data_IF_456206223598
#
_entry.id   IF_456206223598
#
_cell.length_a   1.000
_cell.length_b   1.000
_cell.length_c   1.000
_cell.angle_alpha   90.00
_cell.angle_beta   90.00
_cell.angle_gamma   90.00
#
_symmetry.space_group_name_H-M   'P 1'
#
loop_
_entity.id
_entity.type
_entity.pdbx_description
1 polymer ?
#
# COMPACT_ATOMS: atom_id res chain seq x y z
N UNK A 1 -15.16 12.69 11.18
CA UNK A 1 -15.29 12.12 10.83
C UNK A 1 -14.94 11.71 9.73
N UNK A 2 -14.65 11.96 10.03
CA UNK A 2 -15.01 11.89 8.96
C UNK A 2 -14.70 11.44 8.06
N UNK A 3 -13.92 10.93 8.05
CA UNK A 3 -13.97 10.08 6.81
C UNK A 3 -14.88 9.38 6.88
N UNK A 4 -15.79 9.43 7.25
CA UNK A 4 -17.27 8.91 7.14
C UNK A 4 -16.93 8.23 5.81
N UNK A 5 -17.05 8.63 4.85
CA UNK A 5 -16.61 8.05 3.17
C UNK A 5 -15.49 8.50 2.71
N UNK A 6 -14.76 8.12 3.12
CA UNK A 6 -13.26 7.73 3.03
C UNK A 6 -12.55 6.79 3.28
N UNK A 7 -11.29 6.73 3.93
CA UNK A 7 -10.67 5.94 4.27
C UNK A 7 -10.72 5.53 5.54
N UNK A 8 -11.56 4.24 5.76
CA UNK A 8 -12.15 3.98 6.86
C UNK A 8 -11.11 2.94 7.45
N UNK A 9 -10.55 2.18 6.71
CA UNK A 9 -10.16 0.69 6.99
C UNK A 9 -8.85 1.19 7.48
N UNK A 10 -8.72 0.43 9.04
CA UNK A 10 -7.63 0.21 9.42
C UNK A 10 -6.53 0.14 8.59
N UNK A 11 -5.29 0.69 8.14
CA UNK A 11 -4.03 0.07 7.38
C UNK A 11 -3.49 -1.46 8.33
N UNK A 12 -3.92 -1.65 9.58
CA UNK A 12 -3.10 -3.19 10.03
C UNK A 12 -3.92 -4.28 9.82
N UNK A 13 -5.56 -3.73 8.96
CA UNK A 13 -6.04 -4.98 9.00
C UNK A 13 -5.45 -5.54 7.25
N UNK A 14 -5.42 -4.69 6.63
CA UNK A 14 -5.16 -4.70 5.12
C UNK A 14 -3.22 -5.03 5.06
N UNK A 15 -2.96 -4.72 6.20
CA UNK A 15 -1.09 -5.40 5.96
C UNK A 15 -0.95 -6.82 6.42
N UNK A 16 -2.22 -6.88 7.33
CA UNK A 16 -2.28 -8.28 7.93
C UNK A 16 -2.53 -9.38 6.72
N UNK A 17 -3.51 -9.21 6.27
CA UNK A 17 -3.91 -9.58 5.25
C UNK A 17 -2.69 -9.82 3.86
N UNK A 18 -2.36 -9.25 3.87
CA UNK A 18 -1.13 -9.30 2.68
C UNK A 18 0.21 -9.59 3.63
N UNK A 19 0.32 -9.77 4.42
CA UNK A 19 1.60 -10.44 5.04
C UNK A 19 1.34 -12.06 5.14
N UNK A 20 -0.45 -12.47 4.81
CA UNK A 20 -0.15 -13.89 5.15
C UNK A 20 0.35 -14.22 3.40
N UNK A 21 0.74 -13.67 2.77
CA UNK A 21 1.05 -14.32 1.25
C UNK A 21 2.47 -14.85 1.52
N UNK A 22 2.85 -15.93 0.66
CA UNK A 22 4.28 -16.38 0.66
C UNK A 22 4.96 -15.71 -0.14
N UNK A 23 4.61 -14.55 -0.99
CA UNK A 23 5.52 -13.87 -1.78
C UNK A 23 5.84 -12.39 -1.10
N UNK A 24 4.90 -12.17 0.07
CA UNK A 24 5.23 -10.88 0.49
C UNK A 24 5.67 -11.21 1.83
N UNK A 25 7.19 -9.88 1.75
CA UNK A 25 8.32 -10.08 3.25
C UNK A 25 7.75 -9.22 3.97
N UNK A 26 7.08 -7.81 3.67
CA UNK A 26 6.90 -7.04 4.73
C UNK A 26 5.67 -5.99 3.55
N UNK A 27 4.79 -5.35 4.30
CA UNK A 27 3.97 -4.58 3.70
C UNK A 27 3.75 -3.30 4.62
N UNK A 28 3.08 -2.10 3.79
CA UNK A 28 2.86 -0.61 4.73
C UNK A 28 1.30 -0.30 3.58
N UNK A 29 0.07 -0.24 4.42
CA UNK A 29 -0.93 0.66 3.98
C UNK A 29 -0.84 1.97 4.28
N UNK A 30 -1.09 2.72 3.41
CA UNK A 30 -1.14 4.34 3.95
C UNK A 30 -2.74 5.13 2.63
N UNK A 31 -2.82 5.92 3.15
CA UNK A 31 -3.78 6.37 2.25
C UNK A 31 -3.34 8.05 1.66
N UNK A 32 -3.77 7.31 0.25
CA UNK A 32 -3.29 8.84 -0.52
C UNK A 32 -4.41 9.57 -1.12
N UNK A 33 -4.13 10.79 -1.67
CA UNK A 33 -5.33 11.62 -2.07
C UNK A 33 -5.49 10.91 -3.14
N UNK A 34 -6.86 10.98 -3.62
CA UNK A 34 -7.25 10.92 -5.03
C UNK A 34 -7.95 11.96 -5.65
N UNK A 35 -7.64 12.45 -6.37
CA UNK A 35 -8.07 14.02 -6.42
C UNK A 35 -9.60 13.64 -7.47
N UNK A 36 -9.91 12.38 -8.10
CA UNK A 36 -10.86 11.86 -9.02
C UNK A 36 -12.14 11.76 -8.06
N UNK A 37 -12.11 10.82 -7.06
CA UNK A 37 -12.94 10.71 -5.86
C UNK A 37 -12.99 11.37 -4.67
N UNK A 38 -11.90 12.69 -4.43
CA UNK A 38 -12.02 13.49 -3.75
C UNK A 38 -11.80 12.78 -2.19
N UNK A 39 -11.32 12.10 -2.18
CA UNK A 39 -11.26 11.00 -0.71
C UNK A 39 -9.60 10.76 -0.71
N UNK A 40 -9.20 10.11 0.25
CA UNK A 40 -7.93 9.09 0.25
C UNK A 40 -8.39 8.11 0.30
N UNK A 41 -7.92 6.95 -0.88
CA UNK A 41 -7.96 6.07 -1.05
C UNK A 41 -6.51 4.95 -0.40
N UNK A 42 -6.67 3.68 -0.36
CA UNK A 42 -5.87 2.85 0.09
C UNK A 42 -4.53 2.57 -0.78
N UNK A 43 -3.06 2.58 -0.77
CA UNK A 43 -2.10 2.01 -1.22
C UNK A 43 -1.21 1.51 -0.42
N UNK A 44 -0.90 0.49 -1.06
CA UNK A 44 -0.25 -1.16 -0.14
C UNK A 44 1.35 -0.70 -0.90
N UNK A 45 2.13 -0.77 0.17
CA UNK A 45 3.74 -0.75 -0.24
C UNK A 45 4.29 -2.32 -0.24
N UNK A 46 4.69 -2.94 -0.39
CA UNK A 46 5.11 -4.40 -0.73
C UNK A 46 6.76 -4.70 -0.52
N UNK A 47 6.94 -5.22 0.13
CA UNK A 47 8.25 -5.58 -0.03
C UNK A 47 8.50 -6.96 -0.10
N UNK A 48 8.86 -7.50 -1.29
CA UNK A 48 8.75 -9.37 -2.38
C UNK A 48 10.09 -9.70 -1.33
N UNK A 49 9.11 -11.11 -1.35
CA UNK A 49 10.25 -11.56 -0.89
C UNK A 49 11.26 -12.48 -1.50
N UNK A 50 12.76 -12.36 -1.07
CA UNK A 50 13.73 -12.88 -1.57
C UNK A 50 13.10 -13.87 -2.70
N UNK A 51 13.84 -13.81 -3.99
CA UNK A 51 13.63 -14.41 -4.94
C UNK A 51 12.41 -14.45 -5.80
N UNK A 52 11.53 -13.02 -5.63
CA UNK A 52 10.28 -13.40 -5.83
C UNK A 52 10.22 -11.41 -7.03
N UNK A 53 10.26 -12.06 -7.74
CA UNK A 53 10.00 -10.51 -9.27
C UNK A 53 8.78 -9.56 -8.58
N UNK A 54 9.08 -8.12 -7.57
CA UNK A 54 8.01 -6.88 -7.99
C UNK A 54 7.96 -6.86 -8.87
N UNK A 55 6.82 -6.93 -9.79
CA UNK A 55 6.49 -5.91 -11.07
C UNK A 55 4.74 -6.29 -11.13
N UNK A 56 4.55 -5.08 -12.10
CA UNK A 56 3.41 -4.68 -12.27
C UNK A 56 2.25 -6.06 -12.46
N UNK A 57 2.70 -6.85 -13.19
CA UNK A 57 1.85 -8.31 -13.04
C UNK A 57 1.47 -8.78 -11.66
N UNK A 58 2.51 -9.09 -11.34
CA UNK A 58 2.47 -9.21 -9.32
C UNK A 58 1.58 -8.46 -8.54
N UNK A 59 1.89 -6.93 -8.70
CA UNK A 59 0.74 -5.63 -8.16
C UNK A 59 -0.39 -6.06 -8.71
N UNK A 60 -1.03 -6.60 -9.85
CA UNK A 60 -2.02 -6.39 -10.07
C UNK A 60 -2.50 -8.00 -9.44
N UNK A 61 -2.02 -8.75 -9.55
CA UNK A 61 -2.26 -10.28 -8.70
C UNK A 61 -2.35 -9.74 -7.08
N UNK A 62 -1.58 -8.88 -6.92
CA UNK A 62 -1.70 -8.99 -5.00
C UNK A 62 -3.13 -7.87 -4.73
N UNK A 63 -3.33 -6.98 -5.75
CA UNK A 63 -4.30 -6.02 -5.40
C UNK A 63 -6.17 -6.52 -5.61
N UNK A 64 -5.82 -7.70 -6.55
CA UNK A 64 -7.06 -8.67 -6.78
C UNK A 64 -7.46 -9.24 -5.92
N UNK A 65 -6.36 -9.99 -5.44
CA UNK A 65 -6.77 -11.08 -4.61
C UNK A 65 -6.96 -10.29 -3.25
N UNK A 66 -6.23 -9.19 -2.87
CA UNK A 66 -6.75 -8.54 -1.78
C UNK A 66 -8.14 -8.36 -2.12
N UNK A 67 -8.56 -7.71 -2.86
CA UNK A 67 -10.34 -7.53 -3.37
C UNK A 67 -10.85 -8.41 -2.77
N UNK A 68 -10.40 -9.64 -3.18
CA UNK A 68 -11.50 -10.46 -3.49
C UNK A 68 -11.47 -11.23 -1.94
N UNK A 69 -10.95 -10.57 -0.76
CA UNK A 69 -11.16 -11.01 0.36
C UNK A 69 -11.52 -9.72 1.81
N UNK A 70 -11.89 -8.86 0.76
CA UNK A 70 -12.04 -7.96 1.67
C UNK A 70 -13.27 -7.19 1.08
N UNK A 71 -14.09 -6.26 1.99
CA UNK A 71 -14.87 -5.39 1.33
C UNK A 71 -14.92 -4.39 0.24
N UNK A 72 -15.24 -4.23 -0.70
CA UNK A 72 -15.28 -3.33 -1.66
C UNK A 72 -14.59 -1.51 -1.22
N UNK A 73 -14.96 -1.35 -0.25
CA UNK A 73 -14.06 -0.25 0.23
C UNK A 73 -13.43 -0.31 0.72
N UNK A 74 -12.84 -1.63 1.31
CA UNK A 74 -11.23 -1.60 1.79
C UNK A 74 -10.28 -2.35 0.23
N UNK A 75 -10.94 -1.93 -0.63
CA UNK A 75 -9.99 -2.24 -1.79
C UNK A 75 -8.69 -1.13 -1.96
N UNK A 76 -7.65 -1.78 -2.77
CA UNK A 76 -6.60 -1.01 -2.68
C UNK A 76 -6.42 -0.08 -4.38
N UNK A 77 -7.28 0.62 -4.11
CA UNK A 77 -7.57 1.77 -5.33
C UNK A 77 -6.25 2.70 -5.34
N UNK A 78 -5.55 2.55 -4.44
CA UNK A 78 -4.37 3.43 -4.98
C UNK A 78 -3.24 2.65 -5.63
N UNK A 79 -3.17 1.07 -5.55
CA UNK A 79 -2.64 0.46 -6.23
C UNK A 79 -1.51 -0.21 -5.35
N UNK A 80 -1.21 -1.04 -5.71
CA UNK A 80 0.56 -2.02 -5.34
C UNK A 80 1.52 -1.35 -5.24
N UNK A 81 2.57 -1.00 -5.02
CA UNK A 81 4.47 -0.51 -5.14
C UNK A 81 5.16 -1.55 -3.84
N UNK A 82 5.90 -1.67 -5.42
CA UNK A 82 6.97 -2.95 -4.93
C UNK A 82 7.90 -1.31 -4.09
N UNK A 83 8.38 -1.80 -3.29
CA UNK A 83 9.89 -1.09 -2.25
C UNK A 83 10.68 -2.56 -1.91
N UNK A 84 11.94 -1.74 -1.77
CA UNK A 84 13.18 -2.05 -1.04
C UNK A 84 12.72 -3.24 0.56
N UNK A 85 12.20 -1.46 0.68
CA UNK A 85 12.06 -2.08 2.45
C UNK A 85 10.68 -1.19 2.93
N UNK A 86 10.54 -0.96 4.39
CA UNK A 86 9.44 -0.14 4.83
C UNK A 86 10.28 0.77 5.36
N UNK A 87 9.84 1.83 5.54
CA UNK A 87 10.83 2.55 6.46
C UNK A 87 10.00 3.08 7.69
N UNK A 88 11.63 2.51 8.35
CA UNK A 88 11.12 2.51 9.87
C UNK A 88 11.69 3.34 11.14
N UNK A 89 11.31 3.42 12.23
CA UNK A 89 12.13 4.01 13.00
C UNK A 89 13.18 3.21 14.00
N UNK A 90 14.14 3.96 14.53
CA UNK A 90 15.13 2.79 15.70
C UNK A 90 14.32 1.75 16.22
N UNK A 91 12.92 2.42 16.90
CA UNK A 91 12.42 1.14 17.67
C UNK A 91 11.26 0.02 16.90
N UNK A 92 11.32 0.56 15.57
CA UNK A 92 10.96 -0.80 14.59
C UNK A 92 9.52 -0.14 13.98
N UNK A 93 9.24 0.66 14.53
CA UNK A 93 7.76 1.69 14.53
C UNK A 93 7.76 1.92 12.39
N UNK A 94 6.93 1.59 11.95
CA UNK A 94 6.58 1.72 10.42
C UNK A 94 6.59 3.65 10.44
N UNK A 95 7.02 3.97 9.74
CA UNK A 95 6.81 5.47 9.55
C UNK A 95 6.42 5.61 8.23
N UNK A 96 4.68 5.71 8.16
CA UNK A 96 4.13 6.02 6.87
C UNK A 96 3.91 7.32 6.32
N UNK A 97 4.18 8.24 7.51
CA UNK A 97 4.29 9.53 6.95
C UNK A 97 5.14 9.56 5.51
N UNK A 98 7.14 8.56 5.94
CA UNK A 98 7.90 9.48 4.97
C UNK A 98 7.36 8.46 3.96
N UNK A 99 6.68 7.22 3.47
CA UNK A 99 6.01 6.65 2.40
C UNK A 99 4.94 8.09 1.68
N UNK A 100 3.92 8.34 2.32
CA UNK A 100 3.02 9.49 1.93
C UNK A 100 3.83 10.59 1.80
N UNK A 101 4.75 10.68 2.07
CA UNK A 101 5.23 12.00 1.16
C UNK A 101 6.39 11.49 0.33
N UNK A 102 6.83 10.87 -0.21
CA UNK A 102 7.27 10.07 -0.83
C UNK A 102 6.28 10.33 -2.09
N UNK A 103 5.09 9.03 -1.52
CA UNK A 103 3.90 9.41 -3.16
C UNK A 103 3.66 10.76 -3.75
N UNK A 104 3.35 11.77 -2.59
CA UNK A 104 3.09 12.99 -2.99
C UNK A 104 4.37 13.59 -3.85
N UNK A 105 5.55 13.88 -3.93
CA UNK A 105 6.46 13.97 -4.45
C UNK A 105 7.32 12.98 -5.30
N UNK A 106 7.67 11.90 -4.65
CA UNK A 106 8.84 11.17 -5.17
C UNK A 106 7.96 10.30 -6.68
N UNK A 107 6.79 10.08 -6.50
CA UNK A 107 6.32 8.88 -7.28
C UNK A 107 6.71 9.23 -8.78
N UNK A 108 6.28 10.62 -8.64
CA UNK A 108 6.42 11.47 -9.98
C UNK A 108 8.57 11.35 -10.53
N UNK A 109 8.97 11.27 -9.54
CA UNK A 109 10.32 11.30 -9.49
C UNK A 109 10.89 9.94 -9.94
N UNK A 110 10.14 8.82 -9.21
CA UNK A 110 10.55 7.50 -9.35
C UNK A 110 10.26 7.08 -10.91
N UNK A 111 9.45 7.50 -11.35
CA UNK A 111 8.78 7.35 -12.77
C UNK A 111 9.68 7.70 -13.78
N UNK A 112 10.38 8.67 -13.25
CA UNK A 112 11.76 9.00 -14.55
C UNK A 112 12.78 8.11 -14.56
N UNK A 113 12.91 7.25 -13.17
CA UNK A 113 14.21 6.57 -13.26
C UNK A 113 13.85 5.01 -14.48
#
# INVERSE_FOLDING_TARGET
MASADGFQVPPAELEGLLLTRPDVADACVIGIWDAERQTEVPRAYVVARAGVVGNEALAADIAGWLAGRTAPHKKLRGGVRFVDEIPKSAAGKVLRRVLKEGAERGEATKAKL
#
